data_IF_555032518671
#
_entry.id   IF_555032518671
#
_cell.length_a   1.000
_cell.length_b   1.000
_cell.length_c   1.000
_cell.angle_alpha   90.00
_cell.angle_beta   90.00
_cell.angle_gamma   90.00
#
_symmetry.space_group_name_H-M   'P 1'
#
loop_
_entity.id
_entity.type
_entity.pdbx_description
1 polymer ?
#
# COMPACT_ATOMS: atom_id res chain seq x y z
N UNK A 1 -11.47 -18.77 0.75
CA UNK A 1 -10.26 -18.18 -0.33
C UNK A 1 -9.51 -17.57 0.97
N UNK A 2 -8.38 -17.72 1.60
CA UNK A 2 -7.58 -16.89 2.71
C UNK A 2 -7.42 -15.44 1.86
N UNK A 3 -7.03 -14.69 2.96
CA UNK A 3 -6.66 -13.25 2.69
C UNK A 3 -5.10 -13.33 2.29
N UNK A 4 -5.25 -12.38 0.90
CA UNK A 4 -3.80 -12.41 0.44
C UNK A 4 -2.85 -11.59 0.57
N UNK A 5 -3.49 -10.59 2.00
CA UNK A 5 -2.14 -9.47 2.88
C UNK A 5 -1.79 -10.39 3.44
N UNK A 6 -0.45 -10.08 3.91
CA UNK A 6 0.58 -10.99 4.75
C UNK A 6 1.32 -12.35 4.31
N UNK A 7 1.16 -12.95 3.29
CA UNK A 7 1.67 -13.44 2.46
C UNK A 7 2.80 -12.73 1.86
N UNK A 8 4.11 -13.13 2.00
CA UNK A 8 5.58 -12.83 1.20
C UNK A 8 5.32 -12.96 -0.02
N UNK A 9 4.63 -11.75 -0.75
CA UNK A 9 4.88 -12.14 -2.38
C UNK A 9 6.31 -12.43 -3.37
N UNK A 10 6.48 -13.45 -3.76
CA UNK A 10 7.63 -13.69 -4.73
C UNK A 10 7.44 -12.16 -5.97
N UNK A 11 9.06 -11.84 -6.12
CA UNK A 11 8.75 -10.83 -7.02
C UNK A 11 8.14 -11.50 -8.77
N UNK A 12 7.36 -10.49 -9.23
CA UNK A 12 6.94 -10.26 -11.02
C UNK A 12 5.90 -10.56 -10.72
N UNK A 13 4.70 -10.76 -9.47
CA UNK A 13 3.41 -10.43 -9.73
C UNK A 13 2.67 -9.11 -10.01
N UNK A 14 1.59 -8.98 -11.00
CA UNK A 14 1.34 -7.60 -11.10
C UNK A 14 0.71 -7.47 -9.83
N UNK A 15 -0.35 -6.27 -9.58
CA UNK A 15 -1.06 -5.34 -8.29
C UNK A 15 -2.33 -5.25 -9.02
N UNK A 16 -2.97 -6.04 -8.15
CA UNK A 16 -4.64 -5.84 -8.59
C UNK A 16 -5.12 -4.81 -7.81
N UNK A 17 -4.66 -4.03 -6.87
CA UNK A 17 -4.89 -2.66 -5.92
C UNK A 17 -3.74 -1.58 -6.16
N UNK A 18 -4.26 -0.39 -5.54
CA UNK A 18 -3.18 0.43 -4.99
C UNK A 18 -2.58 0.13 -3.82
N UNK A 19 -2.02 -0.03 -3.08
CA UNK A 19 -0.94 -0.53 -1.91
C UNK A 19 -0.18 0.79 -1.46
N UNK A 20 -0.40 0.57 -0.15
CA UNK A 20 0.27 0.90 0.98
C UNK A 20 1.29 0.10 1.11
N UNK A 21 3.01 0.38 1.13
CA UNK A 21 4.01 0.04 1.54
C UNK A 21 4.62 0.34 2.98
N UNK A 22 4.62 -1.30 3.29
CA UNK A 22 4.53 -1.63 4.98
C UNK A 22 6.32 -1.72 5.49
N UNK A 23 6.83 -2.88 4.91
CA UNK A 23 7.76 -3.39 5.09
C UNK A 23 8.47 -4.46 3.57
N UNK A 24 10.01 -3.90 4.04
CA UNK A 24 10.84 -5.00 2.67
C UNK A 24 11.44 -5.13 2.96
N UNK A 25 12.12 -6.49 2.61
CA UNK A 25 13.64 -7.24 3.13
C UNK A 25 14.92 -6.43 2.52
N UNK A 26 14.66 -5.48 1.45
CA UNK A 26 15.75 -4.08 1.42
C UNK A 26 16.33 -3.03 2.38
N UNK A 27 17.63 -3.06 2.76
CA UNK A 27 17.78 -1.73 3.68
C UNK A 27 16.77 -0.95 3.18
N UNK A 28 17.08 0.38 4.53
CA UNK A 28 16.11 1.50 4.42
C UNK A 28 14.58 1.31 3.83
N UNK A 29 14.34 -0.13 4.05
CA UNK A 29 12.65 -0.16 3.36
C UNK A 29 12.25 0.15 2.17
N UNK A 30 13.28 0.43 0.92
CA UNK A 30 13.16 0.53 -0.19
C UNK A 30 12.93 -0.80 -1.02
N UNK A 31 12.26 -0.36 -2.17
CA UNK A 31 11.67 -1.46 -2.88
C UNK A 31 11.74 -0.92 -4.61
N UNK A 32 11.83 -1.79 -5.84
CA UNK A 32 11.69 -1.17 -7.02
C UNK A 32 10.68 -2.06 -7.58
N UNK A 33 10.27 -0.57 -8.36
CA UNK A 33 8.81 -1.23 -9.36
C UNK A 33 9.04 -0.51 -10.92
N UNK A 34 8.91 -1.36 -11.66
CA UNK A 34 8.17 -1.21 -13.24
C UNK A 34 6.91 -0.74 -13.16
N UNK A 35 6.59 0.46 -14.22
CA UNK A 35 5.57 0.90 -14.53
C UNK A 35 5.13 0.49 -16.00
N UNK A 36 5.50 -0.37 -16.98
CA UNK A 36 5.42 -0.49 -18.02
C UNK A 36 3.92 -0.59 -18.81
N UNK A 37 3.44 -1.23 -17.81
CA UNK A 37 1.48 -1.45 -18.02
C UNK A 37 0.96 -0.35 -17.58
N UNK A 38 1.01 0.57 -17.21
CA UNK A 38 0.47 2.04 -16.49
C UNK A 38 0.77 3.09 -17.67
N UNK A 39 2.06 3.27 -17.65
CA UNK A 39 2.64 4.71 -18.88
C UNK A 39 3.75 4.53 -19.68
N UNK A 40 4.00 2.92 -19.77
CA UNK A 40 5.05 2.53 -20.64
C UNK A 40 6.52 2.87 -20.68
N UNK A 41 6.45 2.98 -19.53
CA UNK A 41 8.35 3.62 -19.12
C UNK A 41 8.77 2.09 -18.34
N UNK A 42 10.22 1.78 -18.90
CA UNK A 42 10.73 0.91 -18.60
C UNK A 42 11.67 0.87 -17.39
N UNK A 43 12.30 1.97 -16.67
CA UNK A 43 13.08 2.40 -16.09
C UNK A 43 12.30 2.26 -14.81
N UNK A 44 13.03 1.55 -13.69
CA UNK A 44 12.73 1.42 -12.31
C UNK A 44 12.55 2.50 -11.55
N UNK A 45 11.14 2.61 -11.00
CA UNK A 45 10.89 3.29 -10.13
C UNK A 45 11.20 2.93 -8.45
N UNK A 46 12.06 3.69 -7.59
CA UNK A 46 11.96 3.61 -6.29
C UNK A 46 11.06 4.06 -5.45
N UNK A 47 10.64 2.77 -4.71
CA UNK A 47 9.76 3.12 -3.26
C UNK A 47 9.77 2.90 -2.16
N UNK A 48 9.23 3.54 -1.11
CA UNK A 48 10.40 3.24 0.38
C UNK A 48 8.86 3.04 1.21
N UNK A 49 8.72 1.89 2.35
CA UNK A 49 7.92 2.38 3.17
C UNK A 49 8.35 3.75 4.13
N UNK A 50 7.36 4.46 4.84
CA UNK A 50 7.53 5.09 5.97
C UNK A 50 8.48 4.43 7.14
N UNK A 51 9.18 5.50 7.49
CA UNK A 51 10.53 5.12 8.62
C UNK A 51 9.71 4.33 9.43
N UNK A 52 8.08 4.47 9.64
CA UNK A 52 7.97 4.05 11.35
C UNK A 52 7.29 2.75 11.16
N UNK A 53 6.45 2.60 9.53
CA UNK A 53 6.12 1.17 9.50
C UNK A 53 6.90 0.29 8.93
N UNK A 54 8.32 0.37 8.53
CA UNK A 54 9.92 0.10 7.76
C UNK A 54 10.65 -1.05 8.73
N UNK A 55 10.30 -0.31 10.45
CA UNK A 55 10.70 -1.15 11.77
C UNK A 55 10.09 -1.91 11.95
N UNK A 56 8.76 -2.48 11.16
CA UNK A 56 8.10 -4.02 11.31
C UNK A 56 8.76 -4.71 10.84
N UNK A 57 9.74 -4.58 9.83
CA UNK A 57 10.59 -5.88 8.97
C UNK A 57 9.70 -6.83 8.96
N UNK A 58 10.02 -8.17 9.18
CA UNK A 58 9.61 -9.48 8.95
C UNK A 58 8.48 -9.91 10.35
N UNK A 59 8.15 -8.89 11.19
CA UNK A 59 7.68 -9.39 12.43
C UNK A 59 6.18 -9.69 12.04
N UNK A 60 5.74 -10.66 11.62
CA UNK A 60 4.16 -10.95 11.40
C UNK A 60 3.07 -10.51 12.57
N UNK A 61 4.01 -10.87 13.64
CA UNK A 61 2.64 -10.08 14.74
C UNK A 61 2.27 -8.68 14.74
N UNK A 62 3.51 -8.05 14.50
CA UNK A 62 3.43 -6.29 14.17
C UNK A 62 2.34 -5.79 13.11
N UNK A 63 2.71 -6.84 11.77
CA UNK A 63 1.77 -7.03 10.06
C UNK A 63 0.74 -7.07 10.65
N UNK A 64 0.31 -8.04 11.22
CA UNK A 64 -0.83 -8.33 11.03
C UNK A 64 -1.84 -7.75 12.28
N UNK A 65 -1.25 -6.95 13.40
CA UNK A 65 -1.95 -5.85 14.32
C UNK A 65 -2.02 -4.42 13.52
N UNK A 66 -1.66 -4.50 12.27
CA UNK A 66 -1.30 -2.76 11.90
C UNK A 66 -2.71 -2.32 11.56
N UNK A 67 -2.81 -1.94 12.33
CA UNK A 67 -4.27 -0.98 12.07
C UNK A 67 -4.12 0.93 12.16
N UNK A 68 -4.56 1.33 10.57
CA UNK A 68 -4.08 2.66 10.34
C UNK A 68 -4.96 3.27 9.62
N UNK A 69 -4.74 4.91 9.65
CA UNK A 69 -6.12 5.26 8.73
C UNK A 69 -5.31 6.05 7.68
N UNK A 70 -5.70 5.88 6.30
CA UNK A 70 -5.51 6.91 5.02
C UNK A 70 -5.69 7.84 4.75
N UNK A 71 -5.79 8.93 4.80
CA UNK A 71 -6.54 10.20 4.45
C UNK A 71 -5.94 10.79 3.11
N UNK A 72 -6.21 10.68 1.83
CA UNK A 72 -5.93 11.09 0.55
C UNK A 72 -6.59 11.76 -0.18
N UNK A 73 -6.17 12.55 -1.25
CA UNK A 73 -6.88 12.75 -2.77
C UNK A 73 -7.76 12.10 -3.21
N UNK A 74 -8.78 11.96 -3.61
CA UNK A 74 -10.06 11.70 -4.70
C UNK A 74 -9.22 10.70 -5.69
N UNK A 75 -9.35 9.57 -5.98
CA UNK A 75 -9.18 9.00 -7.37
C UNK A 75 -8.73 9.57 -8.39
N UNK A 76 -7.68 9.64 -9.07
CA UNK A 76 -7.58 10.92 -9.98
C UNK A 76 -6.06 10.09 -11.30
N UNK A 77 -6.03 10.37 -12.41
CA UNK A 77 -5.58 10.06 -13.46
C UNK A 77 -3.71 10.21 -13.42
N UNK A 78 -3.69 10.91 -12.65
CA UNK A 78 -1.62 11.14 -11.90
C UNK A 78 -1.56 10.18 -11.38
N UNK A 79 -0.51 9.22 -12.38
CA UNK A 79 0.50 8.35 -11.69
C UNK A 79 1.55 9.05 -10.99
N UNK A 80 2.08 10.41 -11.29
CA UNK A 80 3.03 10.72 -10.40
C UNK A 80 2.61 11.43 -9.49
N UNK A 81 1.73 11.60 -8.86
CA UNK A 81 1.34 12.32 -8.08
C UNK A 81 0.12 12.26 -7.00
N UNK A 82 0.63 11.65 -5.88
CA UNK A 82 -0.01 11.20 -4.65
C UNK A 82 0.21 12.27 -3.81
N UNK A 83 -0.91 12.85 -2.67
CA UNK A 83 -0.79 13.20 -1.78
C UNK A 83 -1.90 12.46 -0.75
N UNK A 84 -1.31 11.95 0.60
CA UNK A 84 -1.90 11.80 1.86
C UNK A 84 -1.25 11.91 2.90
N UNK A 85 -1.97 11.29 4.00
CA UNK A 85 -1.53 11.30 5.19
C UNK A 85 -1.71 9.57 5.41
N UNK A 86 -0.81 8.82 6.57
CA UNK A 86 -1.25 7.81 6.99
C UNK A 86 -1.56 8.18 8.86
N UNK A 87 -2.41 7.86 9.49
CA UNK A 87 -2.77 8.11 10.92
C UNK A 87 -2.57 6.78 11.45
N UNK A 88 -1.13 6.75 12.32
CA UNK A 88 -1.01 5.29 12.79
C UNK A 88 -0.15 5.82 14.17
N UNK A 89 -0.67 4.92 14.98
CA UNK A 89 -0.51 4.98 16.59
C UNK A 89 -0.86 6.09 17.33
N UNK A 90 -1.75 7.05 16.80
CA UNK A 90 -1.80 8.57 17.45
C UNK A 90 -0.99 9.40 16.61
N UNK A 91 -0.12 9.32 15.86
CA UNK A 91 0.90 10.00 14.82
C UNK A 91 0.67 10.21 13.58
N UNK A 92 0.52 11.30 12.79
CA UNK A 92 0.69 11.72 11.42
C UNK A 92 1.77 11.38 10.60
N UNK A 93 1.67 10.80 9.27
CA UNK A 93 2.89 10.04 8.71
C UNK A 93 2.13 10.56 7.44
N UNK A 94 3.50 11.63 6.50
CA UNK A 94 3.34 12.07 4.97
C UNK A 94 3.41 10.69 4.65
N UNK A 95 2.57 10.70 3.48
CA UNK A 95 2.34 9.67 2.41
C UNK A 95 2.10 10.20 0.94
N UNK A 96 3.60 9.97 0.16
CA UNK A 96 3.50 10.53 -1.46
C UNK A 96 3.53 9.07 -2.29
N UNK A 97 3.44 9.14 -3.49
CA UNK A 97 4.07 8.99 -4.35
C UNK A 97 4.87 7.61 -4.18
N UNK A 98 5.88 7.92 -3.37
CA UNK A 98 7.27 7.34 -2.61
C UNK A 98 6.76 5.57 -1.91
N UNK A 99 5.78 6.36 -1.50
CA UNK A 99 5.14 5.04 -0.32
C UNK A 99 4.04 4.13 -1.09
N UNK A 100 3.61 4.36 -1.86
CA UNK A 100 2.30 3.90 -2.87
C UNK A 100 2.67 3.25 -3.85
N UNK A 101 2.19 1.85 -3.66
CA UNK A 101 2.05 1.05 -5.41
C UNK A 101 1.18 1.08 -6.00
N UNK A 102 1.30 1.40 -7.34
CA UNK A 102 -0.21 1.61 -7.64
C UNK A 102 -0.44 0.07 -8.28
N UNK A 103 -1.80 0.14 -8.46
CA UNK A 103 -2.31 -1.50 -9.05
C UNK A 103 -1.88 -1.38 -10.91
N UNK A 104 -0.80 -2.16 -11.43
CA UNK A 104 -0.48 -2.93 -12.91
C UNK A 104 1.06 -2.95 -12.21
N UNK A 105 1.43 -1.93 -11.66
CA UNK A 105 3.26 -2.14 -10.79
C UNK A 105 3.70 -3.37 -10.89
N UNK A 106 4.69 -3.69 -11.38
CA UNK A 106 5.13 -5.27 -11.03
C UNK A 106 6.46 -4.78 -10.14
N UNK A 107 6.80 -5.44 -9.14
CA UNK A 107 7.74 -5.51 -8.08
C UNK A 107 8.93 -6.43 -8.43
N UNK A 108 10.41 -5.65 -8.15
CA UNK A 108 11.19 -6.33 -9.03
C UNK A 108 12.53 -6.33 -7.57
N UNK A 109 13.38 -7.12 -7.85
CA UNK A 109 14.86 -6.92 -6.94
C UNK A 109 14.57 -6.86 -5.68
N UNK A 110 13.51 -7.45 -4.50
CA UNK A 110 12.89 -7.51 -3.24
C UNK A 110 12.66 -8.89 -2.84
N UNK A 111 13.25 -9.43 -2.32
CA UNK A 111 13.44 -10.86 -1.52
C UNK A 111 11.25 -11.41 -0.99
N UNK A 112 11.57 -10.20 -0.36
CA UNK A 112 9.89 -10.18 0.48
C UNK A 112 9.50 -8.69 0.39
N UNK A 113 8.15 -8.63 1.11
CA UNK A 113 7.44 -6.99 1.34
C UNK A 113 6.43 -7.44 1.60
N UNK A 114 5.95 -6.45 2.75
CA UNK A 114 4.77 -6.29 3.10
C UNK A 114 4.05 -5.00 2.85
N UNK A 115 2.91 -5.05 2.52
CA UNK A 115 1.84 -4.05 1.91
C UNK A 115 0.68 -4.45 2.58
N UNK A 116 -0.29 -3.06 2.57
CA UNK A 116 -1.81 -2.71 2.74
C UNK A 116 -2.30 -2.44 1.72
N UNK A 117 -3.75 -2.92 0.83
CA UNK A 117 -3.97 -2.88 -0.11
C UNK A 117 -5.22 -1.99 0.23
N UNK A 118 -5.13 -0.61 -0.16
CA UNK A 118 -6.25 0.80 0.03
C UNK A 118 -7.09 1.16 -0.64
N UNK A 119 -7.03 0.67 -1.82
CA UNK A 119 -8.16 1.12 -3.01
C UNK A 119 -8.16 -0.05 -4.28
N UNK A 120 -8.77 -0.54 -4.65
CA UNK A 120 -9.36 -1.64 -5.53
C UNK A 120 -10.50 -1.11 -6.13
N UNK A 121 -10.27 -1.92 -7.99
CA UNK A 121 -11.45 -1.64 -8.94
C UNK A 121 -12.89 -1.03 -8.64
N UNK A 122 -13.29 -2.48 -7.97
CA UNK A 122 -14.35 -1.96 -7.40
C UNK A 122 -14.80 -1.22 -5.92
N UNK A 123 -14.43 0.35 -6.49
CA UNK A 123 -14.48 0.90 -4.91
C UNK A 123 -15.51 0.57 -4.29
N UNK A 124 -17.14 0.12 -4.59
CA UNK A 124 -17.32 -0.39 -4.05
C UNK A 124 -17.83 -1.60 -3.09
N UNK A 125 -16.82 -2.84 -3.40
CA UNK A 125 -16.89 -3.97 -3.00
C UNK A 125 -15.68 -4.36 -2.11
N UNK A 126 -14.56 -3.23 -1.36
CA UNK A 126 -13.86 -3.65 -0.69
C UNK A 126 -14.25 -4.94 0.62
N UNK A 127 -15.13 -4.51 0.67
CA UNK A 127 -16.32 -5.41 1.82
C UNK A 127 -16.34 -6.60 1.82
N UNK A 128 -16.46 -6.60 0.35
CA UNK A 128 -16.87 -8.36 0.40
C UNK A 128 -15.87 -9.43 -0.10
N UNK A 129 -14.52 -8.64 -0.61
CA UNK A 129 -13.73 -10.34 -0.51
C UNK A 129 -12.37 -10.56 0.07
N UNK A 130 -12.35 -9.37 1.00
CA UNK A 130 -11.27 -9.39 2.08
C UNK A 130 -11.73 -9.22 3.18
N UNK A 131 -12.83 -8.45 4.15
CA UNK A 131 -12.86 -8.29 5.15
C UNK A 131 -11.62 -7.29 6.39
N UNK A 132 -10.65 -6.77 5.50
CA UNK A 132 -10.36 -6.12 6.37
C UNK A 132 -10.32 -4.39 5.79
N UNK A 133 -11.55 -4.17 5.57
CA UNK A 133 -11.69 -2.29 5.20
C UNK A 133 -12.87 -2.06 5.80
N UNK A 134 -13.07 -1.43 7.08
CA UNK A 134 -14.53 -1.08 7.64
C UNK A 134 -14.91 0.56 6.83
N UNK A 135 -14.96 1.02 6.25
CA UNK A 135 -15.35 2.10 5.31
C UNK A 135 -14.34 2.57 4.69
N UNK A 136 -14.83 3.35 3.45
CA UNK A 136 -14.33 4.92 2.85
C UNK A 136 -15.40 5.91 3.09
N UNK A 137 -14.54 6.87 3.87
CA UNK A 137 -15.31 7.96 3.97
C UNK A 137 -14.89 9.49 3.40
N UNK A 138 -15.52 10.04 3.35
CA UNK A 138 -15.09 11.58 2.55
C UNK A 138 -14.86 12.73 4.13
N UNK A 139 -14.04 13.62 4.13
CA UNK A 139 -14.06 14.17 4.93
C UNK A 139 -13.01 15.51 4.35
N UNK A 140 -13.42 16.51 3.99
CA UNK A 140 -13.33 17.76 3.29
C UNK A 140 -12.64 17.62 2.09
N UNK A 141 -13.17 17.29 1.75
CA UNK A 141 -12.82 16.60 0.21
C UNK A 141 -11.68 15.61 -0.06
N UNK A 142 -11.04 14.65 1.02
CA UNK A 142 -10.77 13.80 1.25
C UNK A 142 -11.24 12.43 0.97
N UNK A 143 -10.34 11.66 0.62
CA UNK A 143 -10.72 10.29 1.11
C UNK A 143 -10.50 9.71 2.21
N UNK A 144 -10.88 8.97 2.68
CA UNK A 144 -10.40 7.98 4.05
C UNK A 144 -10.68 6.77 4.36
N UNK A 145 -9.49 6.02 4.36
CA UNK A 145 -9.69 4.43 4.42
C UNK A 145 -9.27 3.75 5.36
N UNK A 146 -9.86 3.03 6.19
CA UNK A 146 -9.62 2.50 7.42
C UNK A 146 -8.80 1.46 7.07
N UNK A 147 -7.78 0.73 7.81
CA UNK A 147 -7.04 -0.33 7.61
C UNK A 147 -7.20 -1.11 9.37
N UNK A 148 -7.60 -2.13 9.03
CA UNK A 148 -8.00 -3.21 10.30
C UNK A 148 -7.07 -4.25 10.65
N UNK A 149 -6.42 -4.48 11.56
CA UNK A 149 -5.98 -5.85 11.85
C UNK A 149 -6.09 -6.91 11.28
N UNK A 150 -5.22 -7.50 10.23
CA UNK A 150 -5.33 -9.25 9.71
C UNK A 150 -5.65 -10.31 11.33
N UNK A 151 -6.87 -10.40 11.35
CA UNK A 151 -7.39 -11.34 12.29
C UNK A 151 -7.29 -12.66 11.84
#
# INVERSE_FOLDING_TARGET
MEPRTGRRRDSHDEQSADLLLLSTSEPHGICYIETMELDGETNLKTRCATPDTAEMGDDLDAISGFNGEIICEAPNNRLNKFQGKLIWQGRELPITNENILLRGCILKNTRWWFYYPYRTVSDCDVFDLYGIMWGVGMDNWSMVYRLSPMG
#
